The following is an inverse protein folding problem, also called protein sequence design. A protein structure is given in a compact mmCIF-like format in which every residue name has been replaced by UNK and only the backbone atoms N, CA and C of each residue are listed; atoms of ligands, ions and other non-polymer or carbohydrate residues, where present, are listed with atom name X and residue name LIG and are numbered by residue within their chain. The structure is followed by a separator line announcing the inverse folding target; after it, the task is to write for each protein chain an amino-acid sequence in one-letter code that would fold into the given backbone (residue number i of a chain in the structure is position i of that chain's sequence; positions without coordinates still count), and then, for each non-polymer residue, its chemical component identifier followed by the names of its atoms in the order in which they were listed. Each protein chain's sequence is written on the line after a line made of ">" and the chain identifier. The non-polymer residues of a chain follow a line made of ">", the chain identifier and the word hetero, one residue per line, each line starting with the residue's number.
data_IF_480558541757
#
_entry.id   IF_480558541757
#
_cell.length_a   1.000
_cell.length_b   1.000
_cell.length_c   1.000
_cell.angle_alpha   90.00
_cell.angle_beta   90.00
_cell.angle_gamma   90.00
#
_symmetry.space_group_name_H-M   'P 1'
#
loop_
_entity.id
_entity.type
_entity.pdbx_description
1 polymer ?
#
# COMPACT_ATOMS: atom_id res chain seq x y z
N UNK A 1 -1.25 -20.31 -10.15
CA UNK A 1 -2.29 -21.12 -8.84
C UNK A 1 -2.30 -20.12 -8.23
N UNK A 2 -3.25 -20.07 -7.27
CA UNK A 2 -3.10 -18.93 -6.33
C UNK A 2 -3.43 -19.65 -4.92
N UNK A 3 -2.63 -19.20 -4.08
CA UNK A 3 -2.38 -20.24 -2.95
C UNK A 3 -2.31 -19.29 -1.71
N UNK A 4 -2.98 -19.75 -0.60
CA UNK A 4 -3.03 -19.42 0.98
C UNK A 4 -1.55 -19.00 1.51
N UNK A 5 -1.36 -18.02 1.62
CA UNK A 5 0.15 -18.20 2.27
C UNK A 5 -0.13 -17.55 4.17
N UNK A 6 -0.88 -16.88 4.32
CA UNK A 6 -1.55 -16.47 5.94
C UNK A 6 -2.89 -16.58 6.11
N UNK A 7 -3.55 -16.61 7.35
CA UNK A 7 -4.93 -16.23 7.33
C UNK A 7 -4.86 -15.61 9.18
N UNK A 8 -5.32 -14.47 9.34
CA UNK A 8 -5.63 -13.95 10.42
C UNK A 8 -6.83 -13.57 10.84
N UNK A 9 -7.45 -12.78 12.33
CA UNK A 9 -8.31 -12.78 12.29
C UNK A 9 -9.64 -11.54 11.80
N UNK A 10 -8.61 -10.43 11.18
CA UNK A 10 -9.32 -9.40 10.25
C UNK A 10 -8.37 -9.03 9.48
N UNK A 11 -9.12 -8.15 8.67
CA UNK A 11 -8.37 -7.22 7.18
C UNK A 11 -7.03 -7.19 7.33
N UNK A 12 -5.71 -7.55 6.35
CA UNK A 12 -4.68 -7.61 6.56
C UNK A 12 -4.60 -6.54 5.15
N UNK A 13 -3.34 -5.83 5.58
CA UNK A 13 -3.12 -4.87 4.86
C UNK A 13 -1.50 -4.75 4.47
N UNK A 14 -0.81 -3.47 4.27
CA UNK A 14 0.58 -3.22 4.11
C UNK A 14 1.66 -4.58 3.78
N UNK A 15 1.53 -5.41 3.19
CA UNK A 15 2.10 -6.85 3.05
C UNK A 15 4.25 -6.04 2.07
N UNK A 16 5.04 -6.39 3.25
CA UNK A 16 6.17 -6.43 2.41
C UNK A 16 7.45 -7.55 3.03
N UNK A 17 8.44 -7.67 2.20
CA UNK A 17 9.09 -8.75 2.34
C UNK A 17 10.55 -7.91 2.29
N UNK A 18 11.38 -8.62 3.41
CA UNK A 18 12.50 -8.45 4.14
C UNK A 18 13.78 -9.16 3.09
N UNK A 19 14.67 -8.98 3.85
CA UNK A 19 15.70 -9.61 2.72
C UNK A 19 16.22 -10.96 3.16
N UNK A 20 15.98 -11.46 3.98
CA UNK A 20 15.95 -12.75 3.97
C UNK A 20 14.61 -13.84 3.67
N UNK A 21 13.88 -12.89 3.30
CA UNK A 21 12.60 -13.58 2.49
C UNK A 21 11.15 -13.75 3.81
N UNK A 22 11.35 -13.32 5.00
CA UNK A 22 10.28 -13.02 5.47
C UNK A 22 9.24 -12.25 4.88
N UNK A 23 7.80 -12.67 4.63
CA UNK A 23 6.82 -11.35 4.67
C UNK A 23 6.67 -10.86 6.23
N UNK A 24 6.00 -9.66 6.42
CA UNK A 24 5.57 -9.01 7.13
C UNK A 24 4.67 -8.33 6.67
N UNK A 25 3.25 -8.15 7.15
CA UNK A 25 2.22 -7.34 7.01
C UNK A 25 1.10 -6.69 8.18
N UNK A 26 0.49 -6.17 7.83
CA UNK A 26 -0.44 -5.45 9.37
C UNK A 26 -2.16 -6.19 9.53
N UNK A 27 -2.15 -5.83 10.23
CA UNK A 27 -3.94 -6.49 10.88
C UNK A 27 -4.29 -5.34 11.52
N UNK A 28 -4.93 -4.33 11.26
CA UNK A 28 -5.28 -2.96 11.61
C UNK A 28 -5.81 -3.14 13.22
N UNK A 29 -6.94 -3.94 13.09
CA UNK A 29 -8.19 -4.00 13.94
C UNK A 29 -7.55 -4.45 15.22
N UNK A 30 -6.73 -5.30 15.35
CA UNK A 30 -5.87 -5.33 16.61
C UNK A 30 -4.83 -4.55 16.79
N UNK A 31 -4.19 -4.00 15.83
CA UNK A 31 -2.80 -3.00 15.92
C UNK A 31 -1.87 -4.18 15.87
N UNK A 32 -1.64 -5.42 14.92
CA UNK A 32 -0.30 -5.92 14.59
C UNK A 32 0.11 -5.94 13.67
N UNK A 33 1.32 -6.37 13.48
CA UNK A 33 2.60 -6.58 12.30
C UNK A 33 2.21 -7.86 12.73
N UNK A 34 1.95 -8.67 11.51
CA UNK A 34 2.66 -10.08 11.63
C UNK A 34 3.79 -10.88 10.90
N UNK A 35 4.20 -11.65 10.95
CA UNK A 35 5.41 -12.25 10.09
C UNK A 35 5.35 -13.99 9.81
N UNK A 36 5.54 -14.29 8.41
CA UNK A 36 5.48 -15.69 7.86
C UNK A 36 6.75 -15.41 7.54
N UNK A 37 7.56 -16.23 8.14
CA UNK A 37 8.84 -17.14 7.75
C UNK A 37 8.99 -17.23 6.53
N UNK A 38 10.24 -17.93 6.21
CA UNK A 38 10.79 -18.88 4.68
C UNK A 38 10.01 -20.05 4.70
N UNK A 39 9.93 -20.47 6.56
CA UNK A 39 8.87 -21.75 6.10
C UNK A 39 7.62 -21.91 6.25
N UNK A 40 7.26 -20.88 6.28
CA UNK A 40 5.86 -20.42 6.12
C UNK A 40 5.25 -20.80 7.80
N UNK A 41 5.94 -20.68 8.59
CA UNK A 41 5.34 -19.77 9.94
C UNK A 41 5.15 -18.75 10.21
N UNK A 42 3.78 -18.74 10.69
CA UNK A 42 2.97 -17.59 11.00
C UNK A 42 3.52 -16.87 12.42
N UNK A 43 3.78 -15.73 12.95
CA UNK A 43 3.95 -15.05 14.08
C UNK A 43 3.56 -13.77 14.19
N UNK A 44 2.98 -13.32 15.53
CA UNK A 44 2.95 -11.96 15.60
C UNK A 44 4.27 -11.34 16.21
N UNK A 45 4.94 -10.32 15.20
CA UNK A 45 5.78 -9.46 14.91
C UNK A 45 6.10 -8.49 15.63
N UNK A 46 5.34 -8.01 16.03
CA UNK A 46 4.79 -6.76 16.54
C UNK A 46 3.37 -6.14 17.28
N UNK A 47 3.01 -6.37 18.78
CA UNK A 47 1.88 -6.15 19.09
C UNK A 47 1.66 -4.70 18.81
N UNK A 48 0.54 -4.14 19.09
CA UNK A 48 0.20 -2.39 19.67
C UNK A 48 0.85 -1.83 18.37
N UNK A 49 0.91 -2.09 17.11
CA UNK A 49 1.53 -0.94 15.99
C UNK A 49 0.88 0.06 15.47
N UNK A 50 0.10 0.29 16.43
CA UNK A 50 -0.91 1.82 16.21
C UNK A 50 -1.46 1.96 15.04
N UNK A 51 -2.20 0.97 14.58
CA UNK A 51 -3.37 1.01 13.82
C UNK A 51 -1.94 1.26 12.18
N UNK A 52 -0.93 0.24 12.62
CA UNK A 52 -0.27 0.21 11.14
C UNK A 52 -0.70 -0.20 9.96
N UNK A 53 -0.71 0.57 8.69
CA UNK A 53 -1.21 0.31 7.63
C UNK A 53 -0.43 -0.18 6.43
N UNK A 54 0.51 0.68 5.97
CA UNK A 54 1.70 0.54 5.10
C UNK A 54 2.34 -0.10 5.50
N UNK A 55 3.51 -0.79 4.66
CA UNK A 55 4.76 -1.39 4.95
C UNK A 55 5.76 -1.41 3.71
N UNK A 56 7.44 -0.67 3.79
CA UNK A 56 7.67 -1.13 3.18
C UNK A 56 9.31 -1.42 4.09
N UNK A 57 10.09 -2.08 2.99
CA UNK A 57 11.13 -2.67 3.90
C UNK A 57 12.44 -1.73 3.42
N UNK A 58 13.18 -1.05 4.17
CA UNK A 58 14.44 -0.01 3.31
C UNK A 58 15.33 -1.03 3.28
N UNK A 59 16.60 -0.51 2.43
CA UNK A 59 18.23 -0.80 2.08
C UNK A 59 18.89 -1.65 3.44
N UNK A 60 19.27 -1.29 4.52
CA UNK A 60 19.33 -1.50 5.61
C UNK A 60 18.61 -2.59 6.33
N UNK A 61 17.60 -3.24 5.41
CA UNK A 61 16.75 -4.23 6.07
C UNK A 61 15.85 -4.10 7.14
N UNK A 62 15.16 -2.29 7.41
CA UNK A 62 14.70 -1.93 8.56
C UNK A 62 13.17 -1.85 7.80
N UNK A 63 12.17 -1.67 8.58
CA UNK A 63 10.80 -2.06 8.55
C UNK A 63 10.22 -0.41 9.45
N UNK A 64 10.34 0.00 7.87
CA UNK A 64 8.83 1.61 7.74
C UNK A 64 7.48 1.12 8.37
N UNK A 65 6.83 1.86 9.16
CA UNK A 65 5.27 1.67 9.20
C UNK A 65 4.85 2.97 9.14
N UNK A 66 3.67 3.28 8.23
CA UNK A 66 2.52 4.24 8.46
C UNK A 66 1.53 3.96 9.52
N UNK A 67 2.25 4.77 10.51
CA UNK A 67 1.16 3.89 11.92
C UNK A 67 -0.20 5.40 11.86
N UNK A 68 -1.39 4.65 11.81
CA UNK A 68 -2.52 5.54 12.23
C UNK A 68 -2.80 6.25 13.96
N UNK A 69 -3.66 6.75 14.41
CA UNK A 69 -4.02 6.92 15.77
C UNK A 69 -4.36 6.06 16.44
N UNK A 70 -3.54 6.27 17.54
CA UNK A 70 -3.97 4.90 18.53
C UNK A 70 -3.49 5.20 20.11
N UNK A 71 -4.52 4.64 20.99
CA UNK A 71 -4.48 4.82 22.42
C UNK A 71 -3.99 6.14 22.97
N UNK A 72 -4.36 7.02 22.14
CA UNK A 72 -4.46 8.81 22.54
C UNK A 72 -3.41 9.62 21.68
N UNK A 73 -2.57 8.45 21.06
CA UNK A 73 -0.94 8.96 20.49
C UNK A 73 -1.40 9.91 18.69
N UNK A 74 -0.98 10.69 18.61
CA UNK A 74 -0.75 10.80 17.42
C UNK A 74 -0.49 9.83 16.03
N UNK A 75 -0.82 10.22 14.65
CA UNK A 75 -0.68 9.16 13.47
C UNK A 75 1.17 9.59 13.29
N UNK A 76 1.76 8.79 12.49
CA UNK A 76 3.45 8.92 13.04
C UNK A 76 4.05 7.99 11.46
N UNK A 77 5.46 8.09 11.02
CA UNK A 77 6.01 7.03 10.54
C UNK A 77 6.96 6.27 11.32
N UNK A 78 7.04 5.67 11.34
CA UNK A 78 8.26 5.07 12.04
C UNK A 78 9.38 3.89 11.61
N UNK A 79 10.33 3.54 11.88
CA UNK A 79 11.73 2.79 11.18
C UNK A 79 11.82 1.43 12.64
N UNK A 80 11.37 1.01 12.30
CA UNK A 80 12.26 -0.71 13.21
C UNK A 80 13.15 -1.45 12.42
N UNK A 81 14.13 -1.30 13.31
CA UNK A 81 15.34 -2.62 13.13
C UNK A 81 14.81 -3.68 13.08
N UNK A 82 15.04 -4.40 12.31
CA UNK A 82 14.43 -6.18 12.31
C UNK A 82 15.45 -6.83 12.91
N UNK A 83 16.32 -6.53 12.90
CA UNK A 83 17.29 -6.99 14.48
C UNK A 83 17.21 -6.94 16.02
N UNK A 84 17.03 -5.59 16.38
CA UNK A 84 17.11 -5.46 17.87
C UNK A 84 15.57 -5.35 18.13
N UNK A 85 14.99 -4.95 17.06
CA UNK A 85 13.49 -4.60 17.60
C UNK A 85 13.29 -3.64 18.01
N UNK A 86 14.23 -2.34 17.82
CA UNK A 86 14.60 -0.87 18.14
C UNK A 86 13.06 -0.27 17.41
N UNK A 87 12.48 1.18 17.75
CA UNK A 87 11.48 1.80 17.14
C UNK A 87 12.06 2.92 17.39
N UNK A 88 11.94 3.61 15.68
CA UNK A 88 12.48 5.22 15.80
C UNK A 88 11.11 5.61 15.11
N UNK A 89 10.68 6.96 15.41
CA UNK A 89 9.63 7.55 14.88
C UNK A 89 10.77 8.81 14.29
N UNK A 90 10.12 8.46 12.41
CA UNK A 90 11.24 9.82 11.91
C UNK A 90 10.33 10.74 11.43
N UNK A 91 9.10 10.70 11.86
CA UNK A 91 7.54 12.36 12.11
C UNK A 91 6.76 11.82 12.31
N UNK A 92 6.26 12.84 12.76
CA UNK A 92 4.50 12.33 13.38
C UNK A 92 3.80 13.79 13.05
N UNK A 93 4.25 14.93 12.33
CA UNK A 93 3.34 15.93 11.76
C UNK A 93 4.30 16.64 10.59
N UNK A 94 3.71 17.32 9.62
CA UNK A 94 4.45 18.67 9.41
C UNK A 94 4.14 20.10 9.50
N UNK A 95 4.91 20.82 9.62
CA UNK A 95 4.90 22.12 9.93
C UNK A 95 3.93 22.51 11.02
N UNK A 96 4.22 21.50 12.51
CA UNK A 96 3.73 22.12 13.43
C UNK A 96 1.89 21.06 13.60
N UNK A 97 1.52 20.44 12.21
CA UNK A 97 0.28 19.68 12.62
C UNK A 97 0.51 18.29 12.15
N UNK A 98 0.05 17.88 12.75
CA UNK A 98 -0.17 16.24 12.95
C UNK A 98 -0.49 15.65 11.79
N UNK A 99 -0.29 14.20 11.52
CA UNK A 99 -1.05 13.77 10.07
C UNK A 99 -2.18 13.50 10.86
N UNK A 100 -2.95 12.95 9.58
CA UNK A 100 -4.38 12.81 9.70
C UNK A 100 -4.66 10.67 9.49
N UNK A 101 -3.93 10.40 9.19
CA UNK A 101 -3.88 9.09 8.83
C UNK A 101 -3.19 8.62 7.52
N UNK A 102 -1.69 8.32 7.55
CA UNK A 102 -0.56 7.94 6.72
C UNK A 102 -0.97 6.27 6.96
N UNK A 103 -1.30 6.15 4.98
CA UNK A 103 -2.27 4.78 4.61
C UNK A 103 -0.77 3.78 4.38
N UNK A 104 0.03 4.44 2.99
CA UNK A 104 0.47 3.50 2.16
C UNK A 104 2.25 4.42 2.02
N UNK A 105 2.96 3.51 2.44
CA UNK A 105 4.58 4.29 1.81
C UNK A 105 5.19 3.19 0.87
N UNK A 106 6.29 4.24 -0.13
CA UNK A 106 7.27 3.43 -1.39
C UNK A 106 8.51 4.73 -0.72
N UNK A 107 9.19 3.49 -1.64
CA UNK A 107 10.85 4.04 -1.65
C UNK A 107 10.84 4.59 -3.01
N UNK A 108 12.15 5.53 -3.24
CA UNK A 108 12.80 5.27 -4.47
C UNK A 108 14.35 5.42 -4.42
N UNK A 109 14.82 5.10 -5.26
CA UNK A 109 16.37 4.67 -5.87
C UNK A 109 17.76 4.92 -4.84
N UNK A 110 17.04 6.28 -4.32
CA UNK A 110 17.94 7.03 -3.18
C UNK A 110 17.40 6.65 -1.89
N UNK A 111 16.36 6.22 -1.50
CA UNK A 111 15.92 5.85 -0.07
C UNK A 111 15.18 6.68 0.37
N UNK A 112 14.96 7.60 -0.40
CA UNK A 112 13.57 8.59 -0.31
C UNK A 112 12.45 7.70 0.44
N UNK A 113 11.79 7.81 1.52
CA UNK A 113 10.12 7.65 1.67
C UNK A 113 9.43 8.26 1.15
N UNK A 114 8.20 7.79 0.45
CA UNK A 114 7.01 8.74 0.04
C UNK A 114 5.44 7.91 0.59
N UNK A 115 5.05 8.91 1.23
CA UNK A 115 4.12 8.09 1.96
C UNK A 115 2.11 9.08 1.70
N UNK A 116 1.59 8.57 1.37
CA UNK A 116 0.24 9.02 1.70
C UNK A 116 -0.14 9.16 2.91
N UNK A 117 -1.23 10.45 2.75
CA UNK A 117 -2.17 10.81 4.15
C UNK A 117 -3.33 10.75 3.53
N UNK A 118 -4.44 9.71 3.70
CA UNK A 118 -5.75 9.59 2.57
C UNK A 118 -6.58 11.16 3.18
N UNK A 119 -6.85 10.84 4.19
CA UNK A 119 -7.75 12.01 4.89
C UNK A 119 -7.43 13.28 4.87
N UNK A 120 -5.84 13.89 4.70
CA UNK A 120 -5.48 14.92 4.53
C UNK A 120 -5.75 15.59 3.06
N UNK A 121 -5.28 14.26 1.95
CA UNK A 121 -5.34 14.74 0.46
C UNK A 121 -4.18 15.36 0.01
N UNK A 122 -3.09 14.26 1.03
CA UNK A 122 -1.72 14.70 0.75
C UNK A 122 -0.56 13.68 0.30
N UNK A 123 0.62 13.51 -0.30
CA UNK A 123 1.57 13.32 -0.27
C UNK A 123 2.79 14.04 0.32
N UNK A 124 3.95 13.11 1.57
CA UNK A 124 4.61 13.71 1.68
C UNK A 124 6.10 12.36 1.70
N UNK A 125 7.21 13.46 1.85
CA UNK A 125 8.58 12.85 1.28
C UNK A 125 9.25 13.04 2.60
N UNK A 126 9.86 11.80 2.85
CA UNK A 126 11.23 11.92 4.15
C UNK A 126 12.08 11.14 3.82
N UNK A 127 13.03 12.22 3.94
CA UNK A 127 14.72 12.13 3.44
C UNK A 127 15.83 11.96 4.14
N UNK A 128 15.18 12.00 5.58
CA UNK A 128 15.86 11.74 6.70
C UNK A 128 14.73 11.99 8.22
N UNK A 129 15.44 11.45 9.58
CA UNK A 129 14.46 11.71 10.49
C UNK A 129 14.29 13.18 10.54
N UNK A 130 12.71 13.31 10.93
CA UNK A 130 12.39 15.14 11.43
C UNK A 130 12.88 15.79 9.48
N UNK A 131 13.57 15.29 8.60
CA UNK A 131 13.07 15.70 7.21
C UNK A 131 12.21 15.63 6.35
N UNK A 132 11.19 16.18 6.50
CA UNK A 132 9.35 15.81 5.40
C UNK A 132 9.69 17.26 4.84
N UNK A 133 8.99 16.96 3.64
CA UNK A 133 8.69 17.64 2.79
C UNK A 133 7.20 17.14 2.03
N UNK A 134 6.13 17.79 1.91
CA UNK A 134 5.11 17.87 0.88
C UNK A 134 5.15 17.82 -0.40
N UNK A 135 4.86 17.18 -0.90
CA UNK A 135 4.85 16.37 -2.74
C UNK A 135 3.74 16.60 -3.25
N UNK A 136 2.79 16.48 -2.81
CA UNK A 136 0.85 16.57 -3.33
C UNK A 136 0.57 17.34 -2.18
N UNK A 137 -0.87 17.97 -3.27
CA UNK A 137 -1.61 18.19 -2.19
C UNK A 137 -3.18 18.57 -2.68
N UNK A 138 -4.16 18.70 -2.41
CA UNK A 138 -5.50 19.05 -2.87
C UNK A 138 -5.04 20.81 -3.03
N UNK A 139 -5.56 20.56 -4.80
CA UNK A 139 -6.65 19.67 -5.46
C UNK A 139 -5.66 19.24 -6.54
N UNK A 140 -4.65 18.46 -6.57
CA UNK A 140 -4.31 18.00 -7.50
C UNK A 140 -4.77 16.29 -7.13
N UNK A 141 -4.74 16.23 -5.86
CA UNK A 141 -4.84 14.74 -5.65
C UNK A 141 -6.17 14.50 -4.45
N UNK A 142 -7.30 13.99 -3.98
CA UNK A 142 -8.60 13.78 -2.86
C UNK A 142 -8.57 12.95 -1.90
N UNK A 143 -8.06 12.01 -2.46
CA UNK A 143 -7.82 10.62 -1.69
C UNK A 143 -6.84 9.48 -1.90
N UNK A 144 -6.02 10.19 -1.74
CA UNK A 144 -4.86 9.39 -2.27
C UNK A 144 -4.58 8.17 -1.06
N UNK A 145 -4.71 6.85 -1.82
CA UNK A 145 -4.29 5.60 -1.09
C UNK A 145 -2.57 5.10 -1.58
N UNK A 146 -2.86 3.82 -2.01
CA UNK A 146 -1.56 2.99 -2.48
C UNK A 146 -0.50 4.18 -3.07
N UNK A 147 0.64 4.12 -3.46
CA UNK A 147 1.54 4.74 -4.11
C UNK A 147 2.61 3.79 -4.60
N UNK A 148 3.32 4.46 -5.67
CA UNK A 148 4.46 3.51 -5.99
C UNK A 148 4.90 4.40 -6.99
N UNK A 149 6.47 4.50 -7.26
CA UNK A 149 7.33 4.96 -8.23
C UNK A 149 7.84 4.11 -9.37
N UNK A 150 7.82 4.51 -10.58
CA UNK A 150 8.71 3.83 -11.51
C UNK A 150 10.50 3.13 -11.21
N UNK A 151 11.12 2.28 -12.22
CA UNK A 151 11.97 1.80 -11.67
C UNK A 151 13.03 2.70 -11.87
N UNK A 152 12.85 3.75 -13.07
CA UNK A 152 13.88 4.98 -13.22
C UNK A 152 13.29 6.20 -12.41
N UNK A 153 13.09 5.82 -11.46
CA UNK A 153 12.36 7.29 -10.98
C UNK A 153 12.14 8.51 -11.71
N UNK A 154 11.35 8.11 -12.35
CA UNK A 154 10.32 9.52 -13.51
C UNK A 154 9.13 9.72 -13.06
N UNK A 155 8.87 8.19 -12.55
CA UNK A 155 6.90 8.40 -12.24
C UNK A 155 6.24 8.53 -11.18
N UNK A 156 5.66 8.96 -10.75
CA UNK A 156 5.50 8.91 -9.04
C UNK A 156 3.61 8.39 -9.40
N UNK A 157 2.92 7.29 -9.23
CA UNK A 157 1.96 6.56 -9.61
C UNK A 157 1.15 6.84 -8.15
N UNK A 158 -0.07 7.21 -8.14
CA UNK A 158 -0.97 7.41 -6.96
C UNK A 158 -2.60 6.97 -7.45
N UNK A 159 -3.03 6.07 -6.25
CA UNK A 159 -4.29 5.51 -6.77
C UNK A 159 -5.03 6.42 -5.72
N UNK A 160 -6.12 7.26 -6.48
CA UNK A 160 -7.11 7.75 -5.82
C UNK A 160 -8.43 6.55 -5.60
N UNK A 161 -8.68 6.76 -4.76
CA UNK A 161 -9.31 5.74 -4.07
C UNK A 161 -10.98 6.41 -3.23
N UNK A 162 -11.28 7.60 -4.32
CA UNK A 162 -12.29 8.42 -3.43
C UNK A 162 -13.66 7.45 -3.51
N UNK A 163 -14.38 8.09 -2.76
CA UNK A 163 -16.14 7.55 -2.29
C UNK A 163 -16.88 7.67 -3.48
N UNK A 164 -17.95 6.49 -3.83
CA UNK A 164 -18.90 6.60 -4.52
C UNK A 164 -19.65 7.70 -4.59
N UNK A 165 -20.62 7.97 -5.22
CA UNK A 165 -20.76 8.15 -6.22
C UNK A 165 -19.71 9.02 -7.39
N UNK A 166 -19.16 10.01 -6.52
CA UNK A 166 -18.35 10.94 -7.27
C UNK A 166 -17.09 11.25 -7.24
N UNK A 167 -16.43 10.36 -6.08
CA UNK A 167 -14.48 10.28 -5.90
C UNK A 167 -14.33 10.20 -6.65
N UNK A 168 -12.82 10.58 -7.52
CA UNK A 168 -11.96 9.62 -8.17
C UNK A 168 -11.62 8.29 -7.80
N UNK A 169 -11.25 7.35 -8.93
CA UNK A 169 -10.96 5.75 -8.94
C UNK A 169 -10.45 5.57 -10.17
N UNK A 170 -9.06 6.16 -9.85
CA UNK A 170 -8.17 6.32 -10.85
C UNK A 170 -6.64 5.62 -10.21
N UNK A 171 -5.80 5.29 -10.97
CA UNK A 171 -4.66 5.90 -10.87
C UNK A 171 -4.08 7.18 -11.58
N UNK A 172 -3.60 7.97 -10.95
CA UNK A 172 -2.93 8.91 -11.49
C UNK A 172 -1.31 8.71 -11.59
N UNK A 173 -0.23 9.91 -12.74
CA UNK A 173 0.77 9.34 -12.98
C UNK A 173 0.98 10.91 -12.63
N UNK A 174 2.28 11.24 -12.04
CA UNK A 174 3.00 12.71 -12.24
C UNK A 174 4.59 12.13 -12.30
N UNK A 175 4.99 13.19 -13.14
CA UNK A 175 6.01 13.41 -13.44
C UNK A 175 7.11 13.76 -12.05
N UNK A 176 8.09 12.82 -11.81
CA UNK A 176 8.99 13.02 -10.32
C UNK A 176 10.35 13.58 -10.58
N UNK A 177 10.63 14.20 -10.35
CA UNK A 177 11.70 14.88 -10.44
C UNK A 177 12.81 14.53 -9.86
N UNK A 178 14.11 14.88 -10.00
CA UNK A 178 15.55 14.11 -9.92
C UNK A 178 16.04 14.63 -7.63
N UNK A 179 15.11 15.87 -7.55
CA UNK A 179 15.13 16.69 -6.24
C UNK A 179 13.79 15.84 -5.27
N UNK A 180 12.74 15.36 -6.18
CA UNK A 180 11.82 14.45 -5.46
C UNK A 180 10.52 15.08 -5.38
N UNK A 181 10.47 16.45 -5.88
CA UNK A 181 9.05 16.90 -6.21
C UNK A 181 8.36 16.10 -7.46
N UNK A 182 7.44 16.64 -7.34
CA UNK A 182 6.33 15.61 -8.14
C UNK A 182 5.32 16.86 -8.82
N UNK A 183 5.23 16.75 -10.33
CA UNK A 183 4.33 17.70 -11.17
C UNK A 183 3.62 16.88 -12.13
N UNK A 184 2.82 17.42 -13.15
CA UNK A 184 2.10 17.19 -14.05
C UNK A 184 1.05 16.16 -14.13
N UNK A 185 0.04 16.07 -13.37
CA UNK A 185 -0.35 14.89 -12.91
C UNK A 185 -1.37 14.56 -14.03
N UNK A 186 -1.91 13.56 -14.72
CA UNK A 186 -2.38 13.03 -15.59
C UNK A 186 -3.01 11.96 -15.10
N UNK A 187 -4.33 11.39 -15.45
CA UNK A 187 -5.07 9.91 -15.12
C UNK A 187 -4.58 9.34 -16.27
N UNK A 188 -3.61 7.74 -14.92
CA UNK A 188 -2.73 6.95 -15.75
C UNK A 188 -3.58 5.48 -16.24
N UNK A 189 -4.53 5.46 -15.18
CA UNK A 189 -5.66 3.88 -15.31
C UNK A 189 -6.97 4.27 -14.87
N UNK A 190 -7.87 4.03 -15.64
CA UNK A 190 -9.68 4.90 -14.91
C UNK A 190 -10.37 3.47 -14.55
N UNK A 191 -10.94 2.95 -13.60
CA UNK A 191 -11.69 2.06 -13.54
C UNK A 191 -13.29 2.02 -13.38
N UNK A 192 -13.58 1.40 -13.76
CA UNK A 192 -15.13 1.68 -13.89
C UNK A 192 -15.72 1.86 -13.05
N UNK A 193 -15.47 1.19 -12.17
CA UNK A 193 -15.88 0.60 -10.75
C UNK A 193 -15.41 1.25 -9.44
N UNK A 194 -15.32 0.52 -8.62
CA UNK A 194 -14.22 1.09 -7.27
C UNK A 194 -13.13 0.98 -8.26
N UNK A 195 -11.83 1.90 -7.74
CA UNK A 195 -10.39 2.06 -7.90
C UNK A 195 -9.88 1.16 -6.92
N UNK A 196 -8.41 0.96 -7.14
CA UNK A 196 -7.61 0.05 -6.35
C UNK A 196 -7.44 0.77 -5.27
N UNK A 197 -6.91 -0.33 -4.32
CA UNK A 197 -6.28 0.57 -2.80
C UNK A 197 -4.77 0.39 -2.84
N UNK A 198 -4.07 -1.05 -2.83
CA UNK A 198 -2.55 -0.51 -2.83
C UNK A 198 -1.76 -1.15 -4.14
N UNK A 199 -0.51 -1.00 -4.24
CA UNK A 199 0.21 -1.65 -5.52
C UNK A 199 1.35 -2.18 -5.33
N UNK A 200 2.31 -2.85 -6.67
CA UNK A 200 3.25 -3.34 -6.50
C UNK A 200 3.82 -2.84 -7.69
N UNK A 201 5.43 -2.70 -8.31
CA UNK A 201 6.38 -2.60 -9.56
C UNK A 201 6.88 -3.28 -9.61
N UNK A 202 6.89 -4.21 -11.00
CA UNK A 202 7.96 -5.10 -11.65
C UNK A 202 8.93 -4.37 -11.93
N UNK A 203 10.21 -4.96 -12.25
CA UNK A 203 11.42 -4.41 -12.80
C UNK A 203 11.44 -4.27 -14.15
N UNK A 204 10.03 -4.42 -15.16
CA UNK A 204 9.47 -3.71 -16.42
C UNK A 204 8.72 -2.48 -15.90
N UNK A 205 8.63 -2.32 -14.95
CA UNK A 205 7.64 -0.91 -14.66
C UNK A 205 6.26 -1.33 -14.61
N UNK A 206 5.72 -2.86 -15.05
CA UNK A 206 4.37 -2.81 -14.91
C UNK A 206 3.95 -2.57 -13.65
N UNK A 207 3.02 -2.15 -13.15
CA UNK A 207 1.74 -2.05 -11.50
C UNK A 207 0.94 -3.27 -11.66
N UNK A 208 1.23 -4.07 -10.42
CA UNK A 208 0.43 -4.90 -9.74
C UNK A 208 -0.71 -4.73 -8.62
N UNK A 209 -2.12 -4.01 -9.09
CA UNK A 209 -2.88 -3.02 -8.58
C UNK A 209 -4.15 -3.78 -7.92
N UNK A 210 -3.95 -4.00 -6.55
CA UNK A 210 -4.82 -4.82 -5.80
C UNK A 210 -6.51 -3.78 -5.47
N UNK A 211 -7.27 -4.54 -6.18
CA UNK A 211 -8.21 -3.51 -6.82
C UNK A 211 -9.89 -4.63 -6.58
N UNK A 212 -10.87 -4.53 -6.50
CA UNK A 212 -12.29 -5.00 -6.10
C UNK A 212 -12.55 -4.98 -4.57
N UNK A 213 -14.14 -4.44 -4.89
CA UNK A 213 -14.95 -5.37 -4.14
C UNK A 213 -16.23 -6.25 -4.29
N UNK A 214 -16.49 -7.41 -4.19
CA UNK A 214 -17.16 -8.19 -4.42
C UNK A 214 -18.81 -8.21 -3.31
N UNK A 215 -18.99 -7.34 -2.38
CA UNK A 215 -20.11 -7.54 -1.49
C UNK A 215 -20.40 -6.52 -1.14
N UNK A 216 -21.88 -6.08 -0.84
CA UNK A 216 -22.19 -5.23 -0.16
C UNK A 216 -21.71 -5.67 1.32
N UNK A 217 -21.84 -4.37 2.11
CA UNK A 217 -21.64 -5.47 3.91
C UNK A 217 -22.65 -5.89 3.74
N UNK A 218 -22.42 -7.19 4.49
CA UNK A 218 -23.04 -7.73 5.15
C UNK A 218 -24.47 -7.31 5.86
N UNK A 219 -25.94 -7.30 5.96
CA UNK A 219 -26.79 -7.15 6.39
C UNK A 219 -26.58 -7.08 7.93
N UNK A 220 -26.58 -5.82 8.78
CA UNK A 220 -26.21 -5.98 10.09
C UNK A 220 -24.68 -5.63 9.92
N UNK A 221 -23.57 -4.73 9.08
CA UNK A 221 -22.63 -4.25 9.19
C UNK A 221 -22.41 -2.84 9.97
N UNK A 222 -22.10 -2.81 10.93
CA UNK A 222 -21.90 -1.63 11.48
C UNK A 222 -22.38 -0.83 10.72
N UNK A 223 -23.01 0.21 11.65
CA UNK A 223 -23.97 1.45 11.18
C UNK A 223 -23.27 2.31 10.39
N UNK A 224 -22.92 3.08 9.35
CA UNK A 224 -21.81 3.39 9.01
C UNK A 224 -21.74 2.61 7.64
N UNK A 225 -21.72 1.63 7.38
CA UNK A 225 -21.20 1.03 5.97
C UNK A 225 -21.81 1.03 5.37
N UNK A 226 -21.77 2.58 4.10
CA UNK A 226 -22.11 2.62 2.93
C UNK A 226 -22.54 1.40 2.07
N UNK A 227 -23.55 0.81 1.39
CA UNK A 227 -24.01 0.40 0.23
C UNK A 227 -23.14 0.94 -0.61
N UNK A 228 -22.46 0.21 -1.22
CA UNK A 228 -21.59 0.81 -2.82
C UNK A 228 -22.58 0.49 -3.84
N UNK A 229 -22.45 1.86 -4.38
CA UNK A 229 -23.69 1.38 -5.66
C UNK A 229 -23.28 0.87 -6.90
N UNK A 230 -24.41 -0.07 -7.34
CA UNK A 230 -23.78 -1.04 -8.11
C UNK A 230 -22.84 -0.78 -9.16
N UNK A 231 -22.46 0.01 -9.84
CA UNK A 231 -21.63 1.03 -11.04
C UNK A 231 -20.28 0.59 -9.96
N UNK A 232 -19.81 1.15 -8.68
CA UNK A 232 -18.82 0.62 -7.77
C UNK A 232 -18.38 -1.51 -7.57
N UNK A 233 -19.54 -2.56 -8.18
CA UNK A 233 -19.27 -3.23 -7.52
C UNK A 233 -18.95 -4.27 -8.86
N UNK A 234 -18.81 -3.48 -10.24
CA UNK A 234 -17.99 -3.38 -11.65
C UNK A 234 -17.08 -3.70 -11.76
N UNK A 235 -15.78 -3.16 -10.73
CA UNK A 235 -14.72 -3.85 -10.42
C UNK A 235 -14.67 -5.07 -10.58
N UNK A 236 -13.56 -5.97 -11.30
CA UNK A 236 -13.65 -7.35 -10.45
C UNK A 236 -12.71 -7.25 -9.42
N UNK A 237 -12.86 -8.46 -8.96
CA UNK A 237 -11.92 -8.34 -7.19
C UNK A 237 -10.72 -9.52 -7.88
N UNK A 238 -9.33 -8.61 -7.72
CA UNK A 238 -8.31 -9.49 -7.67
C UNK A 238 -7.07 -8.46 -8.34
N UNK A 239 -5.98 -8.50 -8.72
CA UNK A 239 -5.13 -7.92 -9.40
C UNK A 239 -4.82 -7.29 -10.44
N UNK A 240 -4.86 -6.39 -10.87
CA UNK A 240 -4.83 -5.76 -12.20
C UNK A 240 -3.39 -5.68 -12.75
N UNK A 241 -3.09 -6.38 -13.24
CA UNK A 241 -1.43 -6.21 -14.41
C UNK A 241 -1.40 -4.77 -15.48
N UNK A 242 -0.76 -3.66 -15.20
CA UNK A 242 -0.79 -2.63 -15.91
C UNK A 242 0.53 -2.08 -16.42
N UNK A 243 0.39 -2.33 -17.73
CA UNK A 243 1.91 -1.77 -18.58
C UNK A 243 2.05 -0.28 -18.19
N UNK A 244 3.35 0.30 -18.00
CA UNK A 244 3.58 1.85 -18.17
C UNK A 244 3.28 2.62 -19.01
N UNK A 245 2.64 2.18 -20.12
CA UNK A 245 1.73 2.68 -21.18
C UNK A 245 0.13 2.73 -20.85
N UNK A 246 -0.14 2.83 -18.96
CA UNK A 246 -1.44 2.35 -18.92
C UNK A 246 -2.45 1.66 -19.39
N UNK A 247 -1.91 -0.12 -19.83
CA UNK A 247 -2.77 -0.97 -20.54
C UNK A 247 -2.71 -1.60 -19.69
N UNK A 248 -4.41 -2.25 -19.78
CA UNK A 248 -4.31 -3.60 -18.51
C UNK A 248 -3.39 -4.79 -19.88
N UNK A 249 -2.35 -5.42 -18.76
CA UNK A 249 -1.86 -6.71 -19.64
C UNK A 249 -2.77 -8.49 -19.25
N UNK A 250 -3.26 -8.26 -17.91
CA UNK A 250 -3.52 -9.50 -17.62
C UNK A 250 -3.98 -9.04 -16.13
N UNK A 251 -4.97 -9.99 -16.19
CA UNK A 251 -6.12 -9.88 -14.55
C UNK A 251 -5.73 -11.20 -14.10
N UNK A 252 -5.62 -11.42 -12.51
CA UNK A 252 -5.56 -12.08 -11.38
C UNK A 252 -6.56 -12.22 -10.44
N UNK A 253 -7.89 -13.21 -10.60
CA UNK A 253 -8.52 -13.39 -9.81
C UNK A 253 -7.87 -13.81 -8.41
N UNK A 254 -8.48 -12.75 -7.20
CA UNK A 254 -8.47 -13.21 -6.16
C UNK A 254 -9.73 -14.20 -5.47
N UNK A 255 -9.53 -14.76 -4.48
CA UNK A 255 -10.91 -15.39 -4.12
C UNK A 255 -11.66 -15.47 -3.08
N UNK A 256 -10.78 -14.32 -2.06
CA UNK A 256 -11.17 -13.82 -1.09
C UNK A 256 -11.41 -12.09 -1.77
N UNK A 257 -12.55 -11.88 -0.36
CA UNK A 257 -12.76 -10.05 -1.23
C UNK A 257 -12.22 -9.26 0.07
N UNK A 258 -12.14 -7.93 -0.46
CA UNK A 258 -11.73 -6.76 -0.34
C UNK A 258 -9.95 -6.89 -0.43
N UNK A 259 -9.60 -6.88 -1.86
CA UNK A 259 -8.45 -6.46 -1.87
C UNK A 259 -7.81 -5.55 -1.59
N UNK A 260 -6.61 -5.52 -0.94
CA UNK A 260 -5.92 -3.95 -0.26
C UNK A 260 -4.86 -3.98 -0.38
N UNK A 261 -3.60 -4.59 -0.61
CA UNK A 261 -2.82 -4.41 -1.17
C UNK A 261 -1.91 -5.52 -1.87
N UNK A 262 -0.53 -4.58 -2.27
CA UNK A 262 0.24 -6.24 -3.02
C UNK A 262 1.61 -6.10 -2.74
N UNK A 263 2.79 -7.00 -2.38
CA UNK A 263 3.81 -6.88 -2.72
C UNK A 263 5.05 -8.64 -3.46
N UNK A 264 5.73 -7.73 -3.91
CA UNK A 264 6.66 -8.67 -4.60
C UNK A 264 8.25 -9.64 -3.71
N UNK A 265 7.99 -10.99 -3.13
CA UNK A 265 8.92 -11.60 -2.66
C UNK A 265 9.76 -12.45 -3.20
N UNK A 266 10.08 -13.68 -2.32
CA UNK A 266 10.36 -15.17 -2.58
C UNK A 266 12.34 -14.59 -3.49
N UNK A 267 13.04 -15.62 -3.41
CA UNK A 267 14.26 -15.85 -3.60
C UNK A 267 14.25 -14.97 -4.96
N UNK A 268 13.47 -15.15 -5.98
CA UNK A 268 13.43 -14.48 -7.55
C UNK A 268 12.65 -13.48 -7.85
N UNK A 269 12.40 -12.69 -6.50
CA UNK A 269 11.22 -11.70 -6.46
C UNK A 269 10.31 -12.03 -7.95
N UNK A 270 9.77 -13.14 -7.67
CA UNK A 270 8.59 -13.45 -8.91
C UNK A 270 7.26 -14.23 -7.75
N UNK A 271 7.37 -14.59 -6.49
CA UNK A 271 5.90 -14.18 -5.67
C UNK A 271 5.79 -13.08 -5.52
N UNK A 272 4.28 -12.89 -5.97
CA UNK A 272 3.46 -11.80 -5.16
C UNK A 272 2.67 -12.12 -3.93
N UNK A 273 2.84 -11.72 -3.60
CA UNK A 273 2.17 -11.44 -1.98
C UNK A 273 0.75 -10.37 -2.11
N UNK A 274 -0.62 -10.87 -1.96
CA UNK A 274 -1.89 -10.38 -2.04
C UNK A 274 -2.55 -10.50 -0.62
N UNK A 275 -2.85 -9.10 -0.07
CA UNK A 275 -3.51 -9.09 1.20
C UNK A 275 -4.93 -8.93 0.48
N UNK A 276 -6.07 -9.83 1.29
CA UNK A 276 -7.20 -9.76 1.01
C UNK A 276 -8.03 -10.27 1.99
N UNK A 277 -8.87 -9.17 2.66
CA UNK A 277 -9.50 -10.13 3.67
C UNK A 277 -9.35 -9.94 4.99
N UNK A 278 -9.14 -11.28 5.45
CA UNK A 278 -8.18 -11.99 6.58
C UNK A 278 -6.69 -12.71 5.83
N UNK A 279 -7.02 -12.95 5.09
CA UNK A 279 -5.74 -13.82 4.76
C UNK A 279 -4.77 -13.04 3.43
N UNK A 280 -3.60 -13.35 3.46
CA UNK A 280 -2.55 -12.98 2.78
C UNK A 280 -2.59 -14.63 1.49
N UNK A 281 -3.33 -14.26 0.20
CA UNK A 281 -2.49 -15.13 -0.85
C UNK A 281 -1.12 -15.03 -1.73
N UNK A 282 -0.78 -15.70 -2.13
CA UNK A 282 0.27 -15.99 -3.05
C UNK A 282 0.28 -16.52 -4.58
N UNK A 283 0.80 -15.87 -5.36
CA UNK A 283 0.75 -16.16 -6.49
C UNK A 283 2.25 -16.01 -7.61
N UNK A 284 2.56 -16.93 -8.20
CA UNK A 284 3.94 -16.76 -9.58
C UNK A 284 3.22 -16.15 -10.14
N UNK A 285 5.00 -14.69 -10.54
CA UNK A 285 4.24 -13.93 -12.12
C UNK A 285 5.31 -14.97 -12.70
N UNK A 286 5.56 -13.96 -13.97
CA UNK A 286 6.22 -14.40 -15.15
C UNK A 286 7.43 -13.36 -15.09
N UNK A 287 7.20 -12.36 -14.35
CA UNK A 287 8.34 -11.06 -14.33
C UNK A 287 8.70 -10.70 -12.90
N UNK A 288 9.85 -10.55 -12.72
CA UNK A 288 10.35 -10.21 -11.05
C UNK A 288 9.69 -9.14 -10.76
N UNK A 289 9.44 -8.82 -9.59
CA UNK A 289 9.39 -7.90 -8.78
C UNK A 289 10.28 -6.39 -8.79
N UNK A 290 10.23 -5.37 -8.71
CA UNK A 290 11.66 -4.60 -8.38
C UNK A 290 11.97 -4.55 -6.97
N UNK A 291 12.83 -4.59 -6.57
CA UNK A 291 13.98 -4.85 -5.47
C UNK A 291 14.28 -3.32 -5.52
N UNK A 292 13.85 -3.24 -3.53
CA UNK A 292 14.38 -1.70 -2.78
C UNK A 292 14.72 -1.70 -2.02
#
# INVERSE_FOLDING_TARGET
>A
MVERAAEVPTLTEGPTVDKDGNLYFTEMRFQRIFKVDTKGELSVFREHSHGANGLVIDAQNRLIACEGAANGEPPRITRTDLRTGTIEILVDGFQGTSFKGPNDVTLDNKGRLYFTDLPAAAVYRIDGPGQIARVLAAPDIVRPNGLQIAPDDKTLYIIESGDPPSGPRMIRAFDLQPDGTASRGRTFFDFAGRGGDGMSVDVQGNLYVAAGLNYPPPPGALAGARAWPAAALKTKTGVYVISPAGKLLKFIPIPEDIISNTAFGGPDMKTLYVTSGKTVFKVRTEIAGLPR
#
